data_IF_538729873461
#
_entry.id   IF_538729873461
#
_cell.length_a   1.000
_cell.length_b   1.000
_cell.length_c   1.000
_cell.angle_alpha   90.00
_cell.angle_beta   90.00
_cell.angle_gamma   90.00
#
_symmetry.space_group_name_H-M   'P 1'
#
loop_
_entity.id
_entity.type
_entity.pdbx_description
1 polymer ?
#
# COMPACT_ATOMS: atom_id res chain seq x y z
N UNK A 1 20.12 -11.96 36.92
CA UNK A 1 19.75 -11.08 38.24
C UNK A 1 18.67 -9.71 37.52
N UNK A 2 17.84 -9.74 37.98
CA UNK A 2 16.97 -7.94 37.23
C UNK A 2 17.19 -6.56 37.64
N UNK A 3 17.88 -5.90 36.84
CA UNK A 3 18.00 -4.53 36.64
C UNK A 3 16.72 -3.91 36.55
N UNK A 4 16.69 -2.53 37.22
CA UNK A 4 15.13 -1.66 37.15
C UNK A 4 16.14 -0.39 36.70
N UNK A 5 15.60 -0.29 34.88
CA UNK A 5 15.90 0.83 34.88
C UNK A 5 14.99 2.03 34.28
N UNK A 6 14.77 3.10 34.37
CA UNK A 6 13.51 3.94 33.73
C UNK A 6 13.89 4.63 32.71
N UNK A 7 12.81 4.58 31.63
CA UNK A 7 12.59 5.09 30.30
C UNK A 7 12.63 6.75 30.16
N UNK A 8 14.00 7.30 29.52
CA UNK A 8 13.76 8.43 29.30
C UNK A 8 13.00 9.28 28.45
N UNK A 9 12.12 8.25 28.12
CA UNK A 9 10.65 9.04 27.11
C UNK A 9 9.47 9.54 27.77
N UNK A 10 9.20 8.55 28.75
CA UNK A 10 8.06 7.98 29.16
C UNK A 10 8.18 8.28 30.99
N UNK A 11 9.20 7.86 31.35
CA UNK A 11 9.58 7.61 33.01
C UNK A 11 9.06 6.25 33.39
N UNK A 12 8.87 5.40 32.55
CA UNK A 12 8.14 4.02 32.97
C UNK A 12 9.28 3.57 33.52
N UNK A 13 9.21 2.71 35.32
CA UNK A 13 10.20 1.82 35.24
C UNK A 13 9.90 0.01 34.57
N UNK A 14 11.02 -0.16 34.49
CA UNK A 14 10.76 -1.29 33.88
C UNK A 14 12.02 -2.01 34.38
N UNK A 15 11.60 -3.28 34.77
CA UNK A 15 12.55 -4.41 35.11
C UNK A 15 13.13 -5.32 33.84
N UNK A 16 14.53 -5.53 33.71
CA UNK A 16 15.18 -5.99 32.63
C UNK A 16 16.10 -7.12 32.98
N UNK A 17 15.96 -8.16 32.41
CA UNK A 17 17.28 -9.45 33.08
C UNK A 17 18.73 -8.81 32.45
N UNK A 18 19.38 -9.10 33.07
CA UNK A 18 21.20 -8.80 33.20
C UNK A 18 21.45 -8.72 31.51
N UNK A 19 21.28 -10.01 31.03
CA UNK A 19 21.39 -10.67 29.52
C UNK A 19 21.22 -9.29 28.56
N UNK A 20 20.01 -8.18 28.86
CA UNK A 20 19.42 -7.06 28.12
C UNK A 20 20.37 -5.92 28.20
N UNK A 21 21.44 -6.24 28.99
CA UNK A 21 22.14 -4.76 29.48
C UNK A 21 23.03 -4.67 28.40
N UNK A 22 23.11 -3.31 27.96
CA UNK A 22 23.75 -2.34 26.63
C UNK A 22 23.14 -2.91 25.35
N UNK A 23 21.89 -3.54 25.55
CA UNK A 23 21.06 -3.92 23.85
C UNK A 23 20.06 -3.00 24.26
N UNK A 24 19.88 -2.18 23.02
CA UNK A 24 18.89 -1.17 22.47
C UNK A 24 17.73 -2.03 22.07
N UNK A 25 16.33 -1.81 22.44
CA UNK A 25 15.34 -2.42 21.71
C UNK A 25 14.30 -1.33 22.18
N UNK A 26 13.20 -1.79 21.44
CA UNK A 26 11.83 -0.92 21.94
C UNK A 26 11.45 -0.67 23.50
N UNK A 27 10.95 0.23 23.86
CA UNK A 27 10.40 0.14 25.59
C UNK A 27 8.65 -0.41 25.51
N UNK A 28 8.56 -1.16 26.21
CA UNK A 28 7.51 -2.08 26.59
C UNK A 28 6.45 -1.35 26.57
N UNK A 29 6.27 0.15 26.95
CA UNK A 29 4.86 0.73 26.92
C UNK A 29 5.38 2.02 26.15
N UNK A 30 6.16 2.22 25.66
CA UNK A 30 5.99 3.71 24.61
C UNK A 30 6.76 3.50 23.19
N UNK A 31 6.91 2.42 23.16
CA UNK A 31 7.86 1.70 21.35
C UNK A 31 8.75 2.51 21.16
N UNK A 32 9.39 3.96 22.24
CA UNK A 32 10.49 4.67 21.46
C UNK A 32 11.70 3.80 21.87
N UNK A 33 12.95 3.78 20.49
CA UNK A 33 14.10 2.76 20.72
C UNK A 33 14.85 3.31 22.27
N UNK A 34 15.20 2.79 23.09
CA UNK A 34 16.09 2.95 24.98
C UNK A 34 17.32 1.93 24.52
N UNK A 35 18.18 2.55 25.12
CA UNK A 35 19.65 1.11 25.27
C UNK A 35 19.52 1.40 26.91
N UNK A 36 19.31 0.08 27.27
CA UNK A 36 19.19 -0.47 28.80
C UNK A 36 20.65 -0.44 29.22
N UNK A 37 21.57 0.80 30.31
CA UNK A 37 22.51 0.81 30.95
C UNK A 37 23.20 -0.25 31.20
N UNK A 38 24.62 -0.39 30.75
CA UNK A 38 25.61 -1.31 31.19
C UNK A 38 25.64 -1.71 32.43
N UNK A 39 25.49 -0.58 32.94
CA UNK A 39 26.27 -0.16 34.95
C UNK A 39 24.89 0.54 35.28
N UNK A 40 24.48 0.72 36.31
CA UNK A 40 24.23 1.53 37.29
C UNK A 40 25.21 1.78 37.98
N UNK A 41 25.29 3.04 38.66
CA UNK A 41 26.25 3.66 39.28
C UNK A 41 25.04 3.05 40.97
N UNK A 42 26.14 1.99 41.42
CA UNK A 42 25.77 1.48 42.84
C UNK A 42 25.80 2.40 43.98
N UNK A 43 25.45 3.38 44.32
CA UNK A 43 25.49 3.86 45.57
C UNK A 43 25.38 2.84 46.86
N UNK A 44 26.19 3.12 47.50
CA UNK A 44 26.99 1.91 48.53
C UNK A 44 27.33 0.77 48.44
N UNK A 45 28.77 0.23 49.29
CA UNK A 45 29.15 1.44 50.00
C UNK A 45 30.91 0.40 49.84
N UNK A 46 32.02 1.38 50.31
CA UNK A 46 33.41 1.55 50.46
C UNK A 46 34.42 0.81 49.80
N UNK A 47 35.48 1.83 49.40
CA UNK A 47 37.05 1.98 49.44
C UNK A 47 37.34 1.15 48.14
N UNK A 48 37.85 1.58 47.60
CA UNK A 48 39.57 1.62 47.07
C UNK A 48 39.55 2.50 46.22
N UNK A 49 40.09 3.77 46.30
CA UNK A 49 40.73 4.68 45.45
C UNK A 49 42.05 3.76 45.65
N UNK A 50 42.46 3.69 43.84
CA UNK A 50 44.00 4.21 43.37
C UNK A 50 44.19 3.20 42.22
N UNK A 51 45.23 3.89 41.21
CA UNK A 51 46.07 2.55 39.85
C UNK A 51 44.89 3.22 38.93
N UNK A 52 46.30 4.50 38.24
CA UNK A 52 46.29 4.57 36.94
C UNK A 52 45.58 5.13 35.84
N UNK A 53 45.46 5.77 35.44
CA UNK A 53 46.37 6.30 34.29
C UNK A 53 46.83 5.73 33.09
N UNK A 54 45.97 6.13 32.10
CA UNK A 54 46.85 5.81 30.47
C UNK A 54 46.40 4.12 30.25
N UNK A 55 45.48 4.25 29.26
CA UNK A 55 45.61 3.66 28.02
C UNK A 55 44.14 4.02 27.21
N UNK A 56 44.79 5.44 26.05
CA UNK A 56 44.16 5.51 25.26
C UNK A 56 43.94 4.32 24.19
N UNK A 57 43.06 3.75 23.53
CA UNK A 57 43.01 3.48 22.06
C UNK A 57 42.01 2.42 22.18
N UNK A 58 41.46 2.59 20.69
CA UNK A 58 40.77 3.56 19.53
C UNK A 58 39.16 3.13 19.44
N UNK A 59 38.56 5.05 19.68
CA UNK A 59 37.25 4.82 19.44
C UNK A 59 37.61 4.08 17.59
N UNK A 60 36.91 2.87 17.04
CA UNK A 60 36.57 2.79 15.89
C UNK A 60 35.44 3.57 15.41
N UNK A 61 36.39 4.61 14.57
CA UNK A 61 35.96 5.61 13.68
C UNK A 61 34.47 5.50 13.01
N UNK A 62 33.28 6.07 13.70
CA UNK A 62 31.80 6.27 13.31
C UNK A 62 32.42 6.34 11.48
N UNK A 63 32.07 5.27 10.77
CA UNK A 63 32.23 5.26 9.50
C UNK A 63 31.22 5.68 8.99
N UNK A 64 30.75 6.44 8.51
CA UNK A 64 30.63 7.89 7.89
C UNK A 64 30.98 7.17 6.37
N UNK A 65 30.50 5.80 5.86
CA UNK A 65 30.79 4.64 4.56
C UNK A 65 29.79 4.05 4.25
N UNK A 66 29.18 5.14 2.90
CA UNK A 66 28.38 4.09 2.10
C UNK A 66 27.32 5.13 1.14
N UNK A 67 28.18 6.34 1.02
CA UNK A 67 26.87 7.71 0.49
C UNK A 67 26.71 7.09 -1.43
N UNK A 68 26.93 6.62 -1.49
CA UNK A 68 26.69 6.13 -3.13
C UNK A 68 26.05 4.37 -2.71
N UNK A 69 26.14 3.62 -2.34
CA UNK A 69 25.59 2.25 -2.70
C UNK A 69 24.27 2.65 -1.84
N UNK A 70 23.89 2.73 -0.70
CA UNK A 70 22.96 3.28 -0.17
C UNK A 70 22.31 4.11 -0.55
N UNK A 71 21.92 4.99 -1.20
CA UNK A 71 21.28 5.91 -2.52
C UNK A 71 20.89 5.13 -3.45
N UNK A 72 21.78 4.41 -4.26
CA UNK A 72 21.29 3.43 -5.30
C UNK A 72 20.71 2.35 -4.84
N UNK A 73 20.83 1.78 -3.38
CA UNK A 73 19.22 0.71 -3.21
C UNK A 73 17.93 1.11 -2.82
N UNK A 74 18.31 2.66 -2.43
CA UNK A 74 17.25 3.82 -1.98
C UNK A 74 16.05 3.91 -2.82
N UNK A 75 17.57 4.37 -4.23
CA UNK A 75 16.33 4.52 -5.38
C UNK A 75 15.98 3.94 -6.26
N UNK A 76 16.71 2.42 -6.60
CA UNK A 76 16.07 1.38 -6.73
C UNK A 76 14.85 0.44 -5.81
N UNK A 77 14.75 0.76 -4.85
CA UNK A 77 13.67 0.28 -3.99
C UNK A 77 12.16 1.57 -4.22
N UNK A 78 12.23 2.76 -4.34
CA UNK A 78 11.68 3.35 -4.86
C UNK A 78 11.26 3.58 -5.87
N UNK A 79 12.07 2.89 -6.83
CA UNK A 79 11.41 2.96 -8.57
C UNK A 79 10.66 1.57 -8.45
N UNK A 80 11.39 0.41 -8.01
CA UNK A 80 11.02 -0.90 -7.74
C UNK A 80 9.66 -0.94 -7.29
N UNK A 81 9.14 -0.14 -5.93
CA UNK A 81 8.08 -0.01 -5.17
C UNK A 81 7.26 0.80 -6.43
N UNK A 82 7.25 1.86 -6.37
CA UNK A 82 6.58 2.73 -7.75
C UNK A 82 6.08 1.99 -8.79
N UNK A 83 6.89 1.40 -9.24
CA UNK A 83 6.81 -0.12 -10.38
C UNK A 83 5.81 -0.73 -10.54
N UNK A 84 5.92 -1.39 -9.07
CA UNK A 84 4.69 -2.58 -8.45
C UNK A 84 3.32 -1.60 -7.97
N UNK A 85 3.60 -0.55 -7.52
CA UNK A 85 1.97 0.57 -7.30
C UNK A 85 1.33 0.73 -8.21
N UNK A 86 2.35 1.40 -9.38
CA UNK A 86 1.98 1.94 -10.69
C UNK A 86 1.14 0.63 -11.78
N UNK A 87 1.80 -0.29 -11.56
CA UNK A 87 1.08 -1.85 -12.13
C UNK A 87 0.35 -2.40 -11.21
N UNK A 88 0.31 -2.65 -10.32
CA UNK A 88 -1.16 -2.72 -9.32
C UNK A 88 -2.19 -2.01 -9.59
N UNK A 89 -2.11 -0.53 -9.69
CA UNK A 89 -3.53 0.33 -10.12
C UNK A 89 -3.47 0.48 -11.31
N UNK A 90 -3.30 -0.08 -12.37
CA UNK A 90 -2.94 -0.45 -13.69
C UNK A 90 -3.81 -1.40 -14.03
N UNK A 91 -3.61 -2.49 -13.32
CA UNK A 91 -3.77 -4.16 -13.63
C UNK A 91 -5.29 -4.01 -12.96
N UNK A 92 -5.59 -3.00 -11.62
CA UNK A 92 -6.79 -2.78 -11.07
C UNK A 92 -7.25 -2.05 -11.93
N UNK A 93 -7.27 -1.41 -12.60
CA UNK A 93 -8.31 -0.29 -13.46
C UNK A 93 -8.54 -1.00 -14.64
N UNK A 94 -7.44 -2.22 -14.97
CA UNK A 94 -7.85 -2.84 -16.26
C UNK A 94 -9.20 -4.10 -16.17
N UNK A 95 -8.72 -4.27 -14.86
CA UNK A 95 -9.68 -5.22 -14.41
C UNK A 95 -11.82 -4.94 -14.29
N UNK A 96 -11.41 -3.28 -13.84
CA UNK A 96 -12.87 -2.97 -13.68
C UNK A 96 -13.45 -2.43 -14.86
N UNK A 97 -12.31 -2.03 -15.88
CA UNK A 97 -13.17 -1.55 -17.50
C UNK A 97 -13.17 -2.53 -18.19
N UNK A 98 -13.02 -3.83 -18.55
CA UNK A 98 -12.91 -4.60 -18.84
C UNK A 98 -14.64 -5.06 -18.72
N UNK A 99 -15.41 -5.42 -17.67
CA UNK A 99 -16.54 -5.66 -17.96
C UNK A 99 -17.55 -4.33 -18.20
N UNK A 100 -17.35 -3.34 -17.48
CA UNK A 100 -18.00 -1.87 -18.53
C UNK A 100 -17.87 -1.63 -19.77
N UNK A 101 -16.69 -2.13 -20.25
CA UNK A 101 -16.50 -2.36 -22.26
C UNK A 101 -17.73 -2.97 -22.87
N UNK A 102 -17.75 -4.72 -21.93
CA UNK A 102 -18.43 -5.88 -22.52
C UNK A 102 -20.02 -5.19 -22.04
N UNK A 103 -20.68 -4.87 -21.19
CA UNK A 103 -22.08 -4.50 -21.08
C UNK A 103 -22.00 -3.36 -22.23
N UNK A 104 -21.39 -2.86 -22.52
CA UNK A 104 -21.53 -1.30 -23.10
C UNK A 104 -22.19 -2.03 -24.59
N UNK A 105 -21.93 -2.96 -25.20
CA UNK A 105 -22.07 -3.56 -26.76
C UNK A 105 -23.54 -4.28 -26.94
N UNK A 106 -23.70 -4.74 -25.47
CA UNK A 106 -25.37 -5.74 -25.60
C UNK A 106 -26.46 -4.28 -26.00
N UNK A 107 -26.60 -3.44 -25.26
CA UNK A 107 -27.33 -2.29 -25.43
C UNK A 107 -27.27 -1.10 -26.10
N UNK A 108 -26.14 -1.12 -27.06
CA UNK A 108 -26.01 -0.59 -28.38
C UNK A 108 -26.81 -1.63 -29.48
N UNK A 109 -27.24 -3.05 -29.77
CA UNK A 109 -27.65 -3.61 -30.16
C UNK A 109 -29.31 -3.35 -30.23
N UNK A 110 -29.72 -3.57 -28.85
CA UNK A 110 -30.89 -2.85 -28.96
C UNK A 110 -31.44 -1.56 -29.10
N UNK A 111 -30.78 -0.33 -29.18
CA UNK A 111 -31.07 0.39 -29.76
C UNK A 111 -30.93 0.54 -31.13
N UNK A 112 -30.30 0.51 -32.10
CA UNK A 112 -30.66 0.05 -33.12
C UNK A 112 -31.90 -0.52 -33.61
N UNK A 113 -32.30 -1.76 -33.15
CA UNK A 113 -33.46 -2.90 -33.65
C UNK A 113 -34.38 -1.49 -32.82
N UNK A 114 -34.78 -0.91 -31.82
CA UNK A 114 -35.73 -0.01 -31.50
C UNK A 114 -36.21 0.94 -32.59
N UNK A 115 -34.81 1.65 -32.75
CA UNK A 115 -35.07 2.68 -34.06
C UNK A 115 -35.61 2.06 -35.50
N UNK A 116 -35.18 0.90 -35.62
CA UNK A 116 -35.40 0.38 -37.10
C UNK A 116 -37.13 -0.09 -37.00
N UNK A 117 -37.66 -1.07 -35.47
CA UNK A 117 -39.18 -1.04 -35.58
C UNK A 117 -39.72 0.06 -34.93
N UNK A 118 -39.58 1.45 -34.66
CA UNK A 118 -40.43 2.59 -34.59
C UNK A 118 -40.46 3.33 -36.07
N UNK A 119 -39.29 2.84 -36.86
CA UNK A 119 -39.65 2.95 -38.52
C UNK A 119 -40.62 2.56 -38.87
N UNK A 120 -40.40 1.22 -38.88
CA UNK A 120 -41.41 0.06 -39.24
C UNK A 120 -43.02 0.50 -39.20
N UNK A 121 -43.22 0.77 -37.54
CA UNK A 121 -44.67 0.78 -37.08
C UNK A 121 -45.30 2.18 -37.68
N UNK A 122 -44.21 3.63 -38.04
CA UNK A 122 -44.73 4.46 -38.91
C UNK A 122 -44.93 4.03 -40.21
N UNK A 123 -44.19 3.11 -40.74
CA UNK A 123 -44.70 3.02 -42.18
C UNK A 123 -45.67 2.21 -42.45
N UNK A 124 -46.07 1.06 -41.58
CA UNK A 124 -47.33 0.44 -41.26
C UNK A 124 -48.32 1.58 -41.04
N UNK A 125 -48.79 2.31 -40.00
CA UNK A 125 -49.42 3.48 -40.35
C UNK A 125 -49.69 4.40 -40.87
N UNK A 126 -48.83 4.98 -41.83
CA UNK A 126 -48.75 5.54 -43.32
C UNK A 126 -49.94 4.94 -43.97
N UNK A 127 -49.31 3.66 -44.08
CA UNK A 127 -50.13 2.46 -45.16
C UNK A 127 -51.08 2.40 -44.59
N UNK A 128 -51.61 2.27 -43.17
CA UNK A 128 -53.21 2.29 -43.28
C UNK A 128 -54.04 3.50 -43.06
N UNK A 129 -53.16 4.67 -43.11
CA UNK A 129 -53.91 5.71 -43.03
C UNK A 129 -54.48 6.28 -44.83
N UNK A 130 -53.34 5.34 -45.83
CA UNK A 130 -54.16 5.66 -47.29
C UNK A 130 -54.91 4.61 -47.67
N UNK A 131 -54.93 3.03 -47.21
CA UNK A 131 -55.57 2.08 -47.90
C UNK A 131 -56.61 1.54 -46.98
N UNK A 132 -56.82 2.51 -45.76
CA UNK A 132 -58.21 1.69 -44.59
C UNK A 132 -57.40 0.38 -44.12
N UNK A 133 -56.20 -0.11 -44.62
CA UNK A 133 -55.97 -1.44 -43.56
C UNK A 133 -54.75 -1.41 -43.48
N UNK A 134 -53.83 -2.54 -42.70
CA UNK A 134 -52.41 -2.82 -42.89
C UNK A 134 -52.20 -3.42 -43.56
N UNK A 135 -50.61 -3.17 -43.93
CA UNK A 135 -50.01 -4.47 -45.19
C UNK A 135 -50.16 -5.74 -44.76
N UNK A 136 -51.12 -6.91 -45.70
CA UNK A 136 -50.77 -7.99 -45.76
C UNK A 136 -48.74 -8.47 -45.71
N UNK A 137 -49.14 -9.69 -44.66
CA UNK A 137 -47.89 -10.40 -44.46
C UNK A 137 -47.10 -11.10 -45.80
N UNK A 138 -47.74 -10.95 -46.35
CA UNK A 138 -47.12 -11.59 -47.94
C UNK A 138 -47.29 -11.04 -48.81
N UNK A 139 -46.53 -10.22 -50.04
CA UNK A 139 -46.96 -10.02 -51.61
C UNK A 139 -47.29 -11.30 -52.31
N UNK A 140 -48.55 -11.59 -53.50
CA UNK A 140 -47.94 -12.56 -53.74
C UNK A 140 -47.33 -12.12 -55.25
N UNK A 141 -46.67 -12.90 -55.85
CA UNK A 141 -45.32 -12.45 -57.01
C UNK A 141 -46.97 -12.59 -58.49
N UNK A 142 -46.87 -11.74 -58.99
CA UNK A 142 -47.79 -11.90 -60.55
C UNK A 142 -47.51 -12.58 -60.63
N UNK A 143 -47.97 -14.10 -61.28
CA UNK A 143 -47.43 -14.59 -62.23
C UNK A 143 -47.49 -14.62 -63.20
#
# INVERSE_FOLDING_TARGET
MSLSYQCPYCGTKTLVEDQFAGQSGPCATCGKLITVPLHLPREADSAEAMVTSERQSPVPARGKAGGKNGMLLLVGLVLFGGVLVMGALSMLLFVFVAPAVNQSRISTMHFETTGNLQRIAAAMQAYAADHGTYPPAYLPDSA
#
